data_IF_051339614678
#
_entry.id   IF_051339614678
#
_cell.length_a   1.000
_cell.length_b   1.000
_cell.length_c   1.000
_cell.angle_alpha   90.00
_cell.angle_beta   90.00
_cell.angle_gamma   90.00
#
_symmetry.space_group_name_H-M   'P 1'
#
loop_
_entity.id
_entity.type
_entity.pdbx_description
1 polymer ?
#
# COMPACT_ATOMS: atom_id res chain seq x y z
N UNK A 1 2.50 -10.14 -4.83
CA UNK A 1 3.48 -11.07 -3.95
C UNK A 1 2.80 -10.52 -2.58
N UNK A 2 3.15 -11.52 -1.34
CA UNK A 2 2.49 -11.36 -0.24
C UNK A 2 3.80 -11.53 0.70
N UNK A 3 3.36 -10.44 1.91
CA UNK A 3 4.32 -10.61 3.29
C UNK A 3 4.20 -11.90 4.27
N UNK A 4 5.25 -12.13 4.48
CA UNK A 4 5.55 -13.27 6.19
C UNK A 4 5.80 -12.45 7.10
N UNK A 5 5.29 -13.12 7.68
CA UNK A 5 5.52 -12.59 9.29
C UNK A 5 7.42 -12.78 9.56
N UNK A 6 7.58 -12.06 10.56
CA UNK A 6 9.60 -11.96 10.20
C UNK A 6 9.56 -12.32 11.82
N UNK A 7 10.66 -13.69 11.87
CA UNK A 7 11.07 -14.41 12.80
C UNK A 7 11.82 -13.64 14.16
N UNK A 8 10.89 -13.60 15.32
CA UNK A 8 11.31 -12.69 16.69
C UNK A 8 10.92 -11.02 16.04
N UNK A 9 10.46 -10.62 15.50
CA UNK A 9 9.89 -9.37 15.44
C UNK A 9 8.88 -9.04 14.39
N UNK A 10 7.71 -9.06 15.43
CA UNK A 10 6.40 -9.05 14.96
C UNK A 10 6.08 -8.00 13.77
N UNK A 11 5.72 -8.34 12.94
CA UNK A 11 5.10 -7.35 11.63
C UNK A 11 6.18 -6.23 11.35
N UNK A 12 7.17 -6.59 11.82
CA UNK A 12 8.59 -5.72 10.69
C UNK A 12 8.63 -5.70 9.34
N UNK A 13 8.21 -6.72 8.55
CA UNK A 13 8.28 -6.53 7.01
C UNK A 13 6.74 -6.10 6.84
N UNK A 14 5.44 -5.72 7.54
CA UNK A 14 4.55 -4.95 7.05
C UNK A 14 4.70 -3.28 7.31
N UNK A 15 5.40 -3.31 8.29
CA UNK A 15 5.57 -1.88 8.73
C UNK A 15 6.75 -1.31 7.38
N UNK A 16 7.73 -2.06 7.46
CA UNK A 16 8.73 -1.57 6.28
C UNK A 16 7.97 -1.65 5.04
N UNK A 17 7.43 -2.29 4.71
CA UNK A 17 6.60 -2.30 3.40
C UNK A 17 5.60 -1.11 2.86
N UNK A 18 5.25 -0.82 4.52
CA UNK A 18 4.01 0.41 4.37
C UNK A 18 4.98 2.05 4.31
N UNK A 19 6.27 2.11 5.47
CA UNK A 19 7.03 2.98 4.86
C UNK A 19 7.63 3.08 3.64
N UNK A 20 8.15 1.67 2.79
CA UNK A 20 8.97 1.41 1.57
C UNK A 20 7.29 2.29 0.32
N UNK A 21 6.60 2.04 0.44
CA UNK A 21 5.07 2.78 -0.36
C UNK A 21 5.30 3.86 -0.36
N UNK A 22 5.01 4.69 1.13
CA UNK A 22 4.71 6.44 1.22
C UNK A 22 6.08 7.04 1.16
N UNK A 23 7.06 6.01 0.60
CA UNK A 23 8.58 6.75 0.35
C UNK A 23 9.00 7.61 1.02
N UNK A 24 8.62 7.21 2.43
CA UNK A 24 9.35 7.91 3.88
C UNK A 24 10.86 8.12 3.87
N UNK A 25 11.33 7.29 3.44
CA UNK A 25 12.67 7.65 3.44
C UNK A 25 13.22 8.73 2.11
N UNK A 26 12.87 8.77 1.42
CA UNK A 26 12.89 9.90 0.44
C UNK A 26 12.00 11.33 0.63
N UNK A 27 11.98 11.42 1.76
CA UNK A 27 11.03 12.72 1.84
C UNK A 27 9.87 12.78 1.23
N UNK A 28 9.04 11.90 0.69
CA UNK A 28 7.81 11.68 -0.37
C UNK A 28 8.13 11.86 -1.60
N UNK A 29 9.02 12.27 -2.19
CA UNK A 29 9.52 12.81 -3.14
C UNK A 29 8.71 12.25 -4.49
N UNK A 30 8.53 10.77 -4.43
CA UNK A 30 8.39 10.02 -5.42
C UNK A 30 7.06 9.54 -5.65
N UNK A 31 6.41 10.53 -4.25
CA UNK A 31 5.00 10.85 -4.28
C UNK A 31 4.26 11.59 -4.41
N UNK A 32 5.12 13.06 -4.84
CA UNK A 32 4.80 14.04 -5.20
C UNK A 32 3.95 14.83 -3.71
N UNK A 33 4.94 14.17 -2.79
CA UNK A 33 4.60 14.60 -1.36
C UNK A 33 3.34 14.04 -0.48
N UNK A 34 2.68 12.89 -1.32
CA UNK A 34 1.76 12.62 -0.36
C UNK A 34 0.47 12.79 -1.42
N UNK A 35 0.97 13.16 -2.62
CA UNK A 35 -0.44 13.53 -3.27
C UNK A 35 -0.97 12.50 -4.20
N UNK A 36 -0.34 11.58 -4.15
CA UNK A 36 -0.65 10.20 -5.38
C UNK A 36 -0.24 9.27 -4.03
N UNK A 37 -1.12 9.32 -2.99
CA UNK A 37 -1.49 8.68 -1.21
C UNK A 37 -2.86 8.76 -1.57
N UNK A 38 -2.87 7.00 -1.23
CA UNK A 38 -4.42 7.01 -0.65
C UNK A 38 -4.69 6.10 -0.42
N UNK A 39 -6.31 5.54 0.11
CA UNK A 39 -6.84 4.45 0.40
C UNK A 39 -7.88 4.35 1.46
N UNK A 40 -8.11 3.62 2.74
CA UNK A 40 -8.88 3.42 4.06
C UNK A 40 -8.21 3.24 4.91
N UNK A 41 -7.06 2.95 4.89
CA UNK A 41 -6.51 2.18 5.99
C UNK A 41 -5.84 3.57 6.86
N UNK A 42 -5.05 4.86 6.64
CA UNK A 42 -4.57 6.05 7.23
C UNK A 42 -3.85 6.87 6.04
N UNK A 43 -3.46 8.09 7.11
CA UNK A 43 -2.57 8.95 6.09
C UNK A 43 -1.03 8.78 6.19
N UNK A 44 -0.57 8.25 7.57
CA UNK A 44 0.97 7.84 7.71
C UNK A 44 0.78 6.49 8.44
N UNK A 45 2.38 5.95 7.97
CA UNK A 45 2.51 4.47 8.49
C UNK A 45 2.37 4.35 9.82
N UNK A 46 1.83 4.89 10.79
CA UNK A 46 1.82 4.45 11.85
C UNK A 46 0.42 4.72 12.13
N UNK A 47 -0.46 4.84 11.76
CA UNK A 47 -1.48 4.83 11.46
C UNK A 47 -2.61 3.79 10.58
N UNK A 48 -1.66 3.76 9.09
CA UNK A 48 -1.86 2.38 8.55
C UNK A 48 -1.79 1.34 9.01
N UNK A 49 -0.41 1.01 10.03
CA UNK A 49 0.31 -0.16 10.37
C UNK A 49 -1.05 -0.37 11.31
N UNK A 50 -1.27 0.57 12.22
CA UNK A 50 -2.17 0.26 13.25
C UNK A 50 -3.78 -0.28 12.94
N UNK A 51 -3.93 0.13 11.94
CA UNK A 51 -5.30 -0.01 11.09
C UNK A 51 -5.56 -1.67 10.37
N UNK A 52 -3.86 -1.51 9.99
CA UNK A 52 -3.90 -3.02 9.34
C UNK A 52 -3.68 -4.31 10.92
N UNK A 53 -2.96 -3.80 11.61
CA UNK A 53 -3.18 -4.54 13.44
C UNK A 53 -4.50 -4.91 13.69
N UNK A 54 -5.09 -3.82 14.38
CA UNK A 54 -6.47 -3.84 14.56
C UNK A 54 -7.14 -4.64 13.76
N UNK A 55 -7.06 -4.68 12.65
CA UNK A 55 -8.56 -5.66 11.57
C UNK A 55 -8.19 -7.22 11.94
N UNK A 56 -6.52 -7.19 11.66
CA UNK A 56 -6.25 -8.53 12.17
C UNK A 56 -6.44 -9.04 13.66
N UNK A 57 -6.30 -8.07 14.79
CA UNK A 57 -7.07 -8.69 16.06
C UNK A 57 -8.43 -8.61 15.90
N UNK A 58 -9.23 -8.14 15.33
CA UNK A 58 -10.36 -8.50 15.27
C UNK A 58 -10.76 -9.61 14.69
N UNK A 59 -10.35 -10.36 13.58
CA UNK A 59 -10.26 -11.59 12.54
C UNK A 59 -9.42 -12.78 13.51
N UNK A 60 -8.92 -12.38 14.38
CA UNK A 60 -8.27 -13.45 15.04
C UNK A 60 -6.78 -14.09 13.87
N UNK A 61 -6.51 -13.31 12.89
CA UNK A 61 -5.30 -13.20 11.96
C UNK A 61 -3.98 -12.53 11.95
N UNK A 62 -3.72 -12.65 13.87
CA UNK A 62 -2.33 -12.21 13.77
C UNK A 62 -1.00 -12.63 13.38
N UNK A 63 -1.19 -13.85 13.20
CA UNK A 63 -0.01 -14.45 13.15
C UNK A 63 0.04 -14.67 10.89
N UNK A 64 1.38 -15.32 10.43
CA UNK A 64 1.45 -15.48 9.47
C UNK A 64 0.99 -14.72 8.36
N UNK A 65 0.40 -14.44 6.96
CA UNK A 65 0.64 -13.83 6.09
C UNK A 65 0.21 -12.27 7.04
N UNK A 66 0.99 -11.83 6.51
CA UNK A 66 0.63 -10.13 6.95
C UNK A 66 -0.04 -9.41 5.93
N UNK A 67 0.17 -9.06 5.18
CA UNK A 67 -0.77 -8.78 3.84
C UNK A 67 -0.22 -8.92 2.50
N UNK A 68 -0.60 -8.31 1.67
CA UNK A 68 -0.41 -8.51 0.07
C UNK A 68 0.43 -7.06 -0.95
N UNK A 69 0.73 -7.18 -1.51
CA UNK A 69 1.81 -6.36 -2.45
C UNK A 69 1.33 -6.09 -3.87
N UNK A 70 0.57 -5.48 -4.25
CA UNK A 70 0.22 -5.71 -5.79
C UNK A 70 0.96 -4.17 -6.57
N UNK A 71 1.73 -4.48 -7.84
CA UNK A 71 2.51 -3.59 -8.38
C UNK A 71 1.96 -3.69 -10.21
N UNK A 72 1.30 -2.81 -10.06
CA UNK A 72 1.13 -2.15 -11.95
C UNK A 72 1.90 -1.48 -12.39
N UNK A 73 2.49 -1.37 -13.50
CA UNK A 73 3.35 -0.92 -14.52
C UNK A 73 2.83 -0.65 -15.35
N UNK A 74 3.17 0.83 -16.15
CA UNK A 74 2.92 0.89 -17.65
C UNK A 74 4.42 1.19 -18.22
N UNK A 75 4.34 1.16 -19.22
CA UNK A 75 5.14 1.88 -20.34
C UNK A 75 5.45 3.16 -20.48
N UNK A 76 6.75 3.87 -20.54
CA UNK A 76 7.16 4.94 -20.49
C UNK A 76 5.86 5.67 -21.72
N UNK A 77 5.59 7.17 -20.72
CA UNK A 77 4.40 7.76 -21.95
C UNK A 77 3.18 6.85 -22.43
N UNK A 78 2.91 5.98 -21.74
CA UNK A 78 1.44 5.23 -21.77
C UNK A 78 0.62 5.93 -20.49
N UNK A 79 0.89 6.33 -19.72
CA UNK A 79 0.02 7.48 -19.12
C UNK A 79 0.50 8.25 -18.36
N UNK A 80 -0.06 9.20 -17.79
CA UNK A 80 0.08 10.51 -17.02
C UNK A 80 0.28 10.00 -15.27
N UNK A 81 0.92 10.91 -14.28
CA UNK A 81 0.71 10.78 -13.06
C UNK A 81 -0.76 10.44 -12.51
N UNK A 82 -1.11 11.10 -13.01
CA UNK A 82 -2.73 11.50 -12.38
C UNK A 82 -3.98 10.39 -13.22
N UNK A 83 -3.70 9.66 -14.16
CA UNK A 83 -4.02 8.61 -14.85
C UNK A 83 -4.36 7.44 -14.40
N UNK A 84 -2.59 7.07 -13.83
CA UNK A 84 -2.14 6.19 -13.51
C UNK A 84 -2.72 5.95 -12.17
N UNK A 85 -2.47 7.22 -10.89
CA UNK A 85 -3.49 7.30 -9.68
C UNK A 85 -4.99 7.00 -10.12
N UNK A 86 -5.55 7.56 -10.79
CA UNK A 86 -7.09 7.54 -10.95
C UNK A 86 -7.31 5.67 -11.62
N UNK A 87 -6.44 5.37 -12.48
CA UNK A 87 -7.12 3.96 -12.78
C UNK A 87 -6.79 3.42 -11.09
N UNK A 88 -5.71 3.51 -10.01
CA UNK A 88 -5.31 2.77 -8.86
C UNK A 88 -6.56 3.09 -7.80
N UNK A 89 -7.08 4.36 -7.79
CA UNK A 89 -8.26 4.92 -7.40
C UNK A 89 -10.10 3.80 -7.97
N UNK A 90 -9.96 4.05 -8.96
CA UNK A 90 -10.67 3.07 -9.62
C UNK A 90 -10.98 1.37 -9.53
N UNK A 91 -9.78 0.55 -9.20
CA UNK A 91 -9.41 -0.73 -9.63
C UNK A 91 -9.43 -0.65 -8.05
N UNK A 92 -9.17 -0.40 -6.72
CA UNK A 92 -9.28 -0.65 -5.34
C UNK A 92 -10.43 -0.48 -4.99
N UNK A 93 -11.32 0.68 -5.92
CA UNK A 93 -12.62 0.50 -4.85
C UNK A 93 -13.34 -0.30 -5.81
N UNK A 94 -12.83 -0.92 -6.83
CA UNK A 94 -13.93 -1.99 -7.50
C UNK A 94 -13.94 -3.03 -7.12
N UNK A 95 -12.52 -4.12 -6.56
CA UNK A 95 -11.81 -5.22 -6.17
C UNK A 95 -11.77 -5.12 -5.08
N UNK A 96 -11.13 -4.01 -4.51
CA UNK A 96 -11.02 -3.84 -3.02
C UNK A 96 -12.03 -3.55 -1.58
N UNK A 97 -12.74 -1.70 -2.24
CA UNK A 97 -13.80 -1.02 -1.62
C UNK A 97 -13.53 -1.52 0.00
N UNK A 98 -14.40 -1.60 0.36
CA UNK A 98 -15.13 -1.73 2.06
C UNK A 98 -14.84 -2.83 2.06
N UNK A 99 -14.52 -3.84 1.58
CA UNK A 99 -13.65 -5.40 2.20
C UNK A 99 -12.90 -5.78 2.50
N UNK A 100 -11.79 -4.73 1.88
CA UNK A 100 -10.44 -4.84 2.73
C UNK A 100 -10.18 -3.55 2.74
N UNK A 101 -8.81 -3.47 3.88
CA UNK A 101 -8.13 -2.32 4.65
C UNK A 101 -7.22 -2.37 3.22
N UNK A 102 -6.85 -1.06 3.00
CA UNK A 102 -5.80 -0.95 1.66
C UNK A 102 -5.06 0.20 1.82
N UNK A 103 -3.88 0.84 1.33
CA UNK A 103 -3.26 1.53 0.83
C UNK A 103 -2.97 1.57 -0.39
N UNK A 104 -2.53 2.41 -1.12
CA UNK A 104 -1.85 2.60 -2.80
C UNK A 104 -1.14 3.96 -2.72
N UNK A 105 -0.41 3.90 -3.81
CA UNK A 105 0.62 4.66 -4.35
C UNK A 105 0.78 4.60 -5.82
N UNK A 106 0.92 6.22 -6.17
CA UNK A 106 1.65 5.93 -7.51
C UNK A 106 2.71 6.42 -7.15
N UNK A 107 4.12 5.85 -8.15
CA UNK A 107 5.63 6.31 -7.93
C UNK A 107 5.85 6.67 -9.10
N UNK A 108 6.32 7.89 -9.24
CA UNK A 108 6.70 8.17 -10.74
C UNK A 108 8.36 8.35 -10.37
N UNK A 109 9.46 7.80 -10.77
CA UNK A 109 10.57 7.01 -11.28
C UNK A 109 11.05 7.60 -12.49
N UNK A 110 11.66 6.16 -13.26
CA UNK A 110 11.82 5.94 -14.56
C UNK A 110 10.79 5.84 -15.24
N UNK A 111 10.03 4.78 -14.69
CA UNK A 111 8.62 4.89 -15.17
C UNK A 111 7.12 4.72 -14.34
N UNK A 112 6.02 4.99 -14.67
CA UNK A 112 4.98 5.38 -13.63
C UNK A 112 4.75 3.56 -13.09
N UNK A 113 4.80 3.67 -12.01
CA UNK A 113 3.99 2.54 -10.76
C UNK A 113 3.40 2.83 -10.18
N UNK A 114 2.35 1.75 -10.12
CA UNK A 114 0.96 2.19 -8.69
C UNK A 114 1.28 0.51 -7.89
N UNK A 115 1.71 1.14 -6.73
CA UNK A 115 1.74 0.35 -5.39
C UNK A 115 0.52 -0.25 -4.86
N UNK A 116 0.32 -1.11 -4.54
CA UNK A 116 -1.13 -1.82 -3.41
C UNK A 116 -0.84 -2.69 -2.43
N UNK A 117 -0.73 -2.04 -0.87
CA UNK A 117 -0.99 -2.64 0.01
C UNK A 117 -2.19 -2.82 0.38
N UNK A 118 -3.00 -4.26 0.69
CA UNK A 118 -4.10 -5.01 1.43
C UNK A 118 -4.06 -6.10 2.68
N UNK A 119 -4.57 -6.32 3.02
CA UNK A 119 -5.21 -7.05 3.76
C UNK A 119 -6.66 -7.47 3.72
N UNK A 120 -6.19 -9.12 3.45
CA UNK A 120 -7.30 -9.84 3.62
C UNK A 120 -7.75 -10.66 4.43
N UNK A 121 -9.44 -9.87 5.21
CA UNK A 121 -10.27 -10.18 6.27
C UNK A 121 -10.21 -11.76 6.20
#
# INVERSE_FOLDING_TARGET
MHMKEAVGVPHRHLANAIQYILDEKNNEEKTEHGLYVGGNAGYDSGEILKTFLDTKELLGKKNGRQGYHFVISFAPGEVTADEAYQITREFCEKYLGDSYDHVLQCIQTKSICMHILYLTR
#
